data_IF_838594655689
#
_entry.id   IF_838594655689
#
_cell.length_a   1.000
_cell.length_b   1.000
_cell.length_c   1.000
_cell.angle_alpha   90.00
_cell.angle_beta   90.00
_cell.angle_gamma   90.00
#
_symmetry.space_group_name_H-M   'P 1'
#
loop_
_entity.id
_entity.type
_entity.pdbx_description
1 polymer ?
#
# COMPACT_ATOMS: atom_id res chain seq x y z
N UNK A 1 19.71 14.79 -5.18
CA UNK A 1 18.85 14.47 -3.88
C UNK A 1 19.43 13.95 -2.89
N UNK A 2 20.19 14.61 -1.67
CA UNK A 2 21.39 13.91 -0.65
C UNK A 2 20.05 12.92 0.17
N UNK A 3 20.79 12.25 0.85
CA UNK A 3 20.42 11.23 1.49
C UNK A 3 19.27 11.47 2.78
N UNK A 4 19.64 13.04 3.53
CA UNK A 4 19.15 13.75 4.44
C UNK A 4 17.64 14.24 3.82
N UNK A 5 17.48 14.88 2.43
CA UNK A 5 16.31 14.85 1.65
C UNK A 5 15.71 13.39 1.40
N UNK A 6 15.79 12.57 0.69
CA UNK A 6 15.42 11.16 0.42
C UNK A 6 14.57 10.60 2.23
N UNK A 7 15.49 11.17 2.49
CA UNK A 7 14.90 10.40 4.18
C UNK A 7 13.57 11.52 4.51
N UNK A 8 13.78 12.41 4.45
CA UNK A 8 12.59 13.58 4.73
C UNK A 8 11.50 13.12 4.28
N UNK A 9 11.57 12.99 2.63
CA UNK A 9 10.60 12.55 1.38
C UNK A 9 10.02 11.37 1.79
N UNK A 10 10.48 10.28 2.53
CA UNK A 10 10.07 9.09 2.86
C UNK A 10 8.80 9.26 4.13
N UNK A 11 9.76 9.61 4.78
CA UNK A 11 8.69 10.12 6.14
C UNK A 11 7.61 10.79 6.24
N UNK A 12 7.71 11.79 4.88
CA UNK A 12 6.49 12.57 4.26
C UNK A 12 5.38 11.85 3.79
N UNK A 13 6.09 11.08 3.09
CA UNK A 13 5.08 10.00 2.14
C UNK A 13 4.34 8.78 3.27
N UNK A 14 5.23 8.47 4.69
CA UNK A 14 4.83 7.68 5.14
C UNK A 14 3.17 8.30 6.36
N UNK A 15 3.56 9.09 6.74
CA UNK A 15 2.42 10.10 7.18
C UNK A 15 1.41 10.58 6.02
N UNK A 16 1.40 10.77 5.21
CA UNK A 16 0.39 11.49 3.79
C UNK A 16 -0.61 9.58 3.83
N UNK A 17 -0.01 8.25 3.83
CA UNK A 17 -0.26 7.28 3.32
C UNK A 17 -1.04 7.10 4.63
N UNK A 18 -0.57 6.72 5.83
CA UNK A 18 -1.30 6.87 7.62
C UNK A 18 -2.41 7.50 7.26
N UNK A 19 -2.28 9.10 6.98
CA UNK A 19 -3.60 9.95 6.78
C UNK A 19 -4.89 9.50 5.77
N UNK A 20 -4.52 9.31 4.51
CA UNK A 20 -4.91 8.97 3.46
C UNK A 20 -5.91 7.25 4.32
N UNK A 21 -5.14 6.29 4.72
CA UNK A 21 -5.98 5.29 5.24
C UNK A 21 -7.19 5.37 6.30
N UNK A 22 -6.81 6.37 7.53
CA UNK A 22 -7.79 7.12 8.22
C UNK A 22 -8.86 7.76 7.47
N UNK A 23 -8.62 8.56 6.42
CA UNK A 23 -9.93 9.07 5.94
C UNK A 23 -10.36 8.23 5.00
N UNK A 24 -10.16 6.85 4.72
CA UNK A 24 -11.29 5.98 4.57
C UNK A 24 -12.20 4.94 5.42
N UNK A 25 -11.69 5.92 6.65
CA UNK A 25 -12.52 5.05 7.66
C UNK A 25 -12.55 3.55 7.56
N UNK A 26 -12.08 2.93 7.88
CA UNK A 26 -11.66 1.72 8.10
C UNK A 26 -12.11 1.33 9.49
N UNK A 27 -13.05 -0.27 9.75
CA UNK A 27 -12.97 -0.59 11.00
C UNK A 27 -11.85 -0.50 12.37
N UNK A 28 -12.10 0.27 13.82
CA UNK A 28 -11.19 0.24 14.48
C UNK A 28 -10.09 -0.60 14.94
N UNK A 29 -10.56 -1.98 15.02
CA UNK A 29 -9.90 -3.15 15.04
C UNK A 29 -8.40 -3.08 13.91
N UNK A 30 -8.91 -2.54 12.79
CA UNK A 30 -7.81 -2.66 11.09
C UNK A 30 -7.40 -1.40 11.20
N UNK A 31 -7.77 -0.17 11.76
CA UNK A 31 -7.11 1.00 12.45
C UNK A 31 -5.74 0.73 13.43
N UNK A 32 -5.68 -0.02 14.34
CA UNK A 32 -4.61 -0.56 14.79
C UNK A 32 -3.61 -1.41 13.75
N UNK A 33 -3.45 -2.31 13.09
CA UNK A 33 -2.55 -3.00 11.80
C UNK A 33 -1.77 -1.98 11.49
N UNK A 34 -2.70 -0.67 10.66
CA UNK A 34 -1.70 0.47 9.95
C UNK A 34 -1.22 1.27 11.27
N UNK A 35 -1.81 1.52 11.89
CA UNK A 35 -1.05 2.46 13.35
C UNK A 35 0.13 1.56 13.46
N UNK A 36 0.34 0.43 13.90
CA UNK A 36 1.93 -0.31 14.14
C UNK A 36 2.58 -1.01 12.68
N UNK A 37 2.15 0.05 11.18
CA UNK A 37 3.24 -0.10 10.40
C UNK A 37 3.95 0.72 10.66
N UNK A 38 4.82 0.20 10.77
CA UNK A 38 6.89 0.97 10.29
C UNK A 38 7.05 1.77 9.31
N UNK A 39 8.14 2.50 9.14
CA UNK A 39 8.51 3.19 8.04
C UNK A 39 9.35 2.11 6.95
N UNK A 40 10.08 1.12 7.92
CA UNK A 40 10.55 0.41 7.01
C UNK A 40 9.67 -0.59 6.16
N UNK A 41 8.46 -0.95 6.85
CA UNK A 41 7.62 -2.04 5.82
C UNK A 41 6.38 -1.16 5.07
N UNK A 42 6.61 0.01 5.29
CA UNK A 42 5.90 0.74 4.17
C UNK A 42 6.90 1.16 3.24
N UNK A 43 7.79 1.53 3.35
CA UNK A 43 8.48 1.77 2.09
C UNK A 43 8.81 0.37 1.17
N UNK A 44 9.25 -1.10 1.67
CA UNK A 44 9.20 -1.98 1.20
C UNK A 44 7.56 -2.01 0.19
N UNK A 45 6.32 -2.09 0.99
CA UNK A 45 5.11 -1.95 0.54
C UNK A 45 5.01 -0.66 -0.71
N UNK A 46 5.13 0.26 -0.72
CA UNK A 46 4.96 1.25 -1.60
C UNK A 46 6.41 0.83 -2.56
N UNK A 47 7.58 0.57 -2.30
CA UNK A 47 8.30 -0.12 -3.78
C UNK A 47 7.76 -1.04 -4.39
N UNK A 48 7.00 -2.37 -4.17
CA UNK A 48 6.65 -3.26 -4.56
C UNK A 48 4.87 -2.88 -4.98
N UNK A 49 4.17 -1.55 -4.36
CA UNK A 49 3.28 -1.76 -5.12
C UNK A 49 3.37 -0.82 -6.14
N UNK A 50 4.30 0.14 -6.28
CA UNK A 50 4.94 0.89 -7.88
C UNK A 50 5.09 -0.07 -8.60
N UNK A 51 5.79 -1.15 -8.94
CA UNK A 51 6.33 -2.26 -9.27
C UNK A 51 5.09 -3.31 -9.92
N UNK A 52 4.36 -2.83 -8.78
CA UNK A 52 2.67 -3.80 -9.51
C UNK A 52 2.05 -2.74 -10.31
N UNK A 53 1.63 -1.69 -9.26
CA UNK A 53 1.43 -0.44 -11.02
C UNK A 53 2.00 -0.66 -11.94
N UNK A 54 3.14 -0.79 -12.29
CA UNK A 54 3.50 -1.00 -13.80
C UNK A 54 3.35 -1.99 -14.57
N UNK A 55 3.68 -3.16 -14.04
CA UNK A 55 2.57 -4.39 -14.59
C UNK A 55 1.11 -3.97 -14.90
N UNK A 56 0.35 -3.42 -14.33
CA UNK A 56 -1.12 -3.57 -14.67
C UNK A 56 -1.10 -2.64 -15.67
N UNK A 57 -0.36 -1.41 -15.83
CA UNK A 57 -0.03 -0.35 -16.81
C UNK A 57 0.38 -0.98 -18.09
N UNK A 58 1.07 -2.04 -17.86
CA UNK A 58 1.69 -2.87 -19.06
C UNK A 58 0.44 -3.80 -20.00
N UNK A 59 -0.63 -3.93 -19.26
CA UNK A 59 -1.70 -4.31 -19.65
C UNK A 59 -1.17 -6.28 -19.46
N UNK A 60 -0.76 -6.11 -18.28
CA UNK A 60 -0.30 -7.57 -18.09
C UNK A 60 -1.46 -8.07 -16.99
N UNK A 61 -1.34 -9.31 -16.73
CA UNK A 61 -2.69 -10.36 -16.01
C UNK A 61 -2.20 -9.58 -14.89
N UNK A 62 -3.09 -8.89 -13.90
CA UNK A 62 -2.90 -8.57 -12.41
C UNK A 62 -4.40 -8.94 -11.87
N UNK A 63 -4.37 -9.22 -10.68
CA UNK A 63 -5.26 -9.21 -9.81
C UNK A 63 -5.13 -8.84 -8.29
N UNK A 64 -6.16 -8.32 -7.52
CA UNK A 64 -6.32 -7.80 -6.04
C UNK A 64 -5.51 -9.42 -5.45
N UNK A 65 -5.90 -10.34 -5.90
CA UNK A 65 -5.54 -11.72 -5.24
C UNK A 65 -4.45 -11.87 -5.44
N UNK A 66 -3.64 -11.99 -6.35
CA UNK A 66 -2.17 -11.86 -6.51
C UNK A 66 -1.22 -10.57 -5.90
N UNK A 67 -2.27 -9.22 -5.84
CA UNK A 67 -1.26 -8.41 -4.85
C UNK A 67 -1.28 -8.81 -3.43
N UNK A 68 -2.77 -9.38 -3.09
CA UNK A 68 -3.11 -9.93 -1.56
C UNK A 68 -1.78 -10.70 -1.43
N UNK A 69 -1.32 -11.42 -2.53
CA UNK A 69 -0.97 -12.53 -1.87
C UNK A 69 0.81 -12.23 -1.70
N UNK A 70 1.21 -11.25 -2.28
CA UNK A 70 2.50 -10.81 -2.80
C UNK A 70 3.14 -9.82 -1.62
N UNK A 71 2.04 -9.18 -1.49
CA UNK A 71 1.87 -7.81 0.38
C UNK A 71 1.91 -8.92 1.22
N UNK A 72 0.91 -9.76 1.37
CA UNK A 72 1.57 -10.40 3.00
C UNK A 72 2.89 -11.54 3.13
N UNK A 73 3.57 -11.54 1.48
CA UNK A 73 4.84 -12.27 1.95
C UNK A 73 6.06 -11.26 2.20
N UNK A 74 5.72 -9.41 1.76
CA UNK A 74 6.53 -8.61 2.46
C UNK A 74 5.97 -7.81 3.48
N UNK A 75 4.82 -7.91 4.06
CA UNK A 75 4.19 -7.32 5.35
C UNK A 75 3.19 -8.30 6.13
N UNK A 76 4.02 -9.84 6.50
CA UNK A 76 2.96 -10.88 6.58
C UNK A 76 1.56 -10.29 8.27
N UNK A 77 1.35 -9.14 8.69
CA UNK A 77 0.40 -8.54 9.08
C UNK A 77 -0.92 -8.15 8.22
N UNK A 78 -0.63 -7.55 7.32
CA UNK A 78 -1.61 -7.51 6.28
C UNK A 78 -2.69 -8.94 6.29
N UNK A 79 -2.12 -10.24 6.19
CA UNK A 79 -2.77 -11.43 6.39
C UNK A 79 -4.03 -11.01 7.95
N UNK A 80 -4.19 -10.46 8.87
CA UNK A 80 -4.85 -10.15 9.81
C UNK A 80 -6.42 -9.68 9.58
N UNK A 81 -6.26 -8.36 8.02
CA UNK A 81 -7.28 -8.37 7.95
C UNK A 81 -7.51 -7.89 6.27
N UNK A 82 -8.95 -8.65 6.15
CA UNK A 82 -9.04 -8.49 4.88
C UNK A 82 -9.07 -8.03 3.82
N UNK A 83 -9.44 -6.62 4.39
CA UNK A 83 -9.42 -5.85 3.59
C UNK A 83 -7.92 -4.69 3.43
N UNK A 84 -6.86 -5.18 3.84
CA UNK A 84 -5.57 -4.59 4.20
C UNK A 84 -5.17 -4.43 2.49
N UNK A 85 -5.12 -5.01 1.69
CA UNK A 85 -4.59 -4.80 0.25
C UNK A 85 -5.25 -4.21 -0.70
N UNK A 86 -6.53 -4.33 -0.44
CA UNK A 86 -7.26 -3.26 -0.84
C UNK A 86 -7.49 -1.83 -0.42
N UNK A 87 -7.22 -1.62 0.84
CA UNK A 87 -7.00 -0.02 1.45
C UNK A 87 -5.95 0.17 0.69
N UNK A 88 -4.70 -0.41 0.95
CA UNK A 88 -2.95 0.20 0.03
C UNK A 88 -3.22 0.05 -0.86
N UNK A 89 -3.68 -0.54 -1.43
CA UNK A 89 -3.95 -0.99 -3.27
C UNK A 89 -4.54 0.97 -3.72
N UNK A 90 -5.58 1.02 -2.62
CA UNK A 90 -6.55 2.16 -3.13
C UNK A 90 -5.85 3.24 -2.97
N UNK A 91 -4.86 3.61 -1.72
CA UNK A 91 -4.20 4.28 -1.33
C UNK A 91 -2.99 5.14 -2.16
N UNK A 92 -2.01 3.87 -2.81
CA UNK A 92 -0.60 3.96 -3.06
C UNK A 92 -0.94 4.07 -4.83
N UNK A 93 -1.77 3.25 -5.51
CA UNK A 93 -1.92 2.76 -6.78
C UNK A 93 -2.97 4.33 -7.51
N UNK A 94 -3.68 4.62 -6.57
CA UNK A 94 -4.67 5.75 -7.23
C UNK A 94 -5.59 5.26 -7.80
N UNK A 95 -6.98 6.21 -7.94
CA UNK A 95 -8.34 5.70 -8.04
C UNK A 95 -8.27 4.78 -9.45
N UNK A 96 -7.43 5.27 -10.25
CA UNK A 96 -7.84 4.84 -11.98
C UNK A 96 -7.02 3.31 -12.07
N UNK A 97 -5.86 2.93 -11.29
CA UNK A 97 -5.16 2.06 -11.76
C UNK A 97 -5.73 0.78 -10.47
N UNK A 98 -6.02 1.52 -9.26
CA UNK A 98 -7.03 0.48 -8.30
C UNK A 98 -8.19 -0.03 -8.88
N UNK A 99 -9.25 0.77 -9.71
CA UNK A 99 -10.33 0.59 -10.82
C UNK A 99 -9.77 -0.55 -11.64
N UNK A 100 -8.96 -0.74 -12.49
CA UNK A 100 -8.56 -1.44 -13.07
C UNK A 100 -8.01 -2.58 -12.34
N UNK A 101 -7.53 -2.79 -11.34
CA UNK A 101 -6.95 -3.71 -10.58
C UNK A 101 -8.35 -5.06 -9.93
N UNK A 102 -9.56 -3.91 -9.75
CA UNK A 102 -10.65 -5.19 -9.15
C UNK A 102 -11.74 -5.00 -10.43
N UNK A 103 -11.21 -4.65 -11.77
CA UNK A 103 -12.56 -5.23 -12.62
C UNK A 103 -12.44 -6.54 -12.66
#
# INVERSE_FOLDING_TARGET
>A
MDENNKNLVNRLDFIEFKQNIIFLKPPQHSTQLFYDLTLEDFLKIRDFTKEYSLTIESDKLASLSDFEKKLINIWQPAKSYPLSASLIARVLMGKNLYAKLIS
#
